data_IF_562035130252
#
_entry.id   IF_562035130252
#
_cell.length_a   1.000
_cell.length_b   1.000
_cell.length_c   1.000
_cell.angle_alpha   90.00
_cell.angle_beta   90.00
_cell.angle_gamma   90.00
#
_symmetry.space_group_name_H-M   'P 1'
#
loop_
_entity.id
_entity.type
_entity.pdbx_description
1 polymer ?
#
# COMPACT_ATOMS: atom_id res chain seq x y z
N UNK A 1 1.69 5.08 -1.13
CA UNK A 1 1.49 4.71 -1.97
C UNK A 1 3.42 4.32 -2.67
N UNK A 2 3.98 4.08 -1.83
CA UNK A 2 5.40 3.19 -2.06
C UNK A 2 5.44 2.21 -2.29
N UNK A 3 6.48 1.25 -2.67
CA UNK A 3 6.61 -0.21 -3.84
C UNK A 3 5.59 -1.02 -2.99
N UNK A 4 5.39 -1.12 -1.96
CA UNK A 4 4.59 -1.85 -0.77
C UNK A 4 2.81 -1.48 -1.18
N UNK A 5 2.69 0.03 -1.51
CA UNK A 5 1.43 0.21 -1.30
C UNK A 5 0.77 -0.14 -2.96
N UNK A 6 1.80 0.08 -3.79
CA UNK A 6 2.01 -0.19 -4.98
C UNK A 6 1.29 -1.78 -5.42
N UNK A 7 2.23 -2.17 -4.76
CA UNK A 7 1.87 -3.85 -4.93
C UNK A 7 0.41 -4.23 -4.30
N UNK A 8 0.15 -3.67 -3.38
CA UNK A 8 -1.22 -4.23 -2.53
C UNK A 8 -2.15 -3.25 -3.64
N UNK A 9 -2.13 -2.54 -4.45
CA UNK A 9 -2.71 -1.95 -4.90
C UNK A 9 -3.43 -2.82 -5.96
N UNK A 10 -2.38 -3.35 -7.05
CA UNK A 10 -2.49 -4.20 -8.12
C UNK A 10 -2.89 -5.61 -7.71
N UNK A 11 -2.35 -6.17 -6.72
CA UNK A 11 -2.74 -7.39 -6.13
C UNK A 11 -4.21 -7.17 -6.36
N UNK A 12 -4.27 -6.46 -5.31
CA UNK A 12 -6.39 -6.11 -5.01
C UNK A 12 -6.69 -5.90 -5.98
N UNK A 13 -6.57 -5.31 -7.01
CA UNK A 13 -7.41 -5.53 -8.56
C UNK A 13 -7.24 -6.47 -9.05
N UNK A 14 -5.91 -7.53 -9.26
CA UNK A 14 -6.12 -9.07 -9.56
C UNK A 14 -7.25 -9.54 -9.03
N UNK A 15 -7.36 -9.73 -7.71
CA UNK A 15 -8.49 -10.34 -6.81
C UNK A 15 -9.79 -9.92 -7.19
N UNK A 16 -9.77 -9.07 -8.05
CA UNK A 16 -11.34 -8.51 -8.11
C UNK A 16 -12.15 -7.17 -7.18
N UNK A 17 -11.31 -6.32 -6.75
CA UNK A 17 -11.71 -5.27 -6.08
C UNK A 17 -12.29 -4.33 -7.00
N UNK A 18 -13.49 -4.22 -7.12
CA UNK A 18 -13.81 -3.17 -7.36
C UNK A 18 -13.77 -1.80 -7.66
N UNK A 19 -13.06 -1.21 -6.32
CA UNK A 19 -12.57 0.07 -6.79
C UNK A 19 -11.34 0.10 -5.53
N UNK A 20 -10.37 0.56 -6.13
CA UNK A 20 -9.15 0.46 -4.96
C UNK A 20 -8.67 2.34 -4.85
N UNK A 21 -8.69 2.46 -3.73
CA UNK A 21 -8.34 4.28 -3.16
C UNK A 21 -6.90 4.28 -2.39
N UNK A 22 -6.05 4.98 -3.14
CA UNK A 22 -4.68 5.09 -2.61
C UNK A 22 -4.90 6.19 -2.12
N UNK A 23 -4.17 6.57 0.01
CA UNK A 23 -3.52 7.56 0.31
C UNK A 23 -2.03 7.20 0.57
N UNK A 24 -1.59 8.56 0.52
CA UNK A 24 0.02 8.94 0.26
C UNK A 24 0.12 10.75 0.51
N UNK A 25 1.29 11.29 1.44
CA UNK A 25 1.61 12.85 1.79
C UNK A 25 2.04 12.69 0.27
N UNK A 26 2.57 12.28 -0.45
CA UNK A 26 4.01 12.20 -2.00
C UNK A 26 2.54 12.59 -3.04
N UNK A 27 2.50 13.22 -3.32
CA UNK A 27 1.58 13.41 -5.02
C UNK A 27 2.51 12.42 -5.98
N UNK A 28 3.70 12.88 -6.20
CA UNK A 28 4.00 11.93 -7.40
C UNK A 28 4.17 10.33 -7.40
N UNK A 29 3.63 9.70 -6.15
CA UNK A 29 3.28 8.29 -5.48
C UNK A 29 1.79 7.99 -5.90
N UNK A 30 1.02 9.07 -5.64
CA UNK A 30 -0.34 8.61 -6.20
C UNK A 30 -0.84 9.20 -7.54
N UNK A 31 0.14 9.65 -7.84
CA UNK A 31 0.42 10.06 -9.21
C UNK A 31 0.91 8.25 -10.32
N UNK A 32 1.96 8.27 -9.45
CA UNK A 32 2.31 6.45 -9.90
C UNK A 32 1.16 5.43 -9.94
N UNK A 33 0.65 5.51 -8.43
CA UNK A 33 -0.25 4.46 -8.05
C UNK A 33 -1.41 5.02 -9.42
N UNK A 34 -1.93 5.68 -9.96
CA UNK A 34 -2.86 5.79 -10.92
C UNK A 34 -2.42 5.35 -12.46
N UNK A 35 -1.53 5.72 -12.64
CA UNK A 35 -0.73 5.54 -13.92
C UNK A 35 -0.33 3.54 -13.85
N UNK A 36 0.07 3.25 -13.02
CA UNK A 36 0.12 1.79 -12.75
C UNK A 36 -1.33 0.83 -13.23
N UNK A 37 -2.19 1.90 -12.86
CA UNK A 37 -3.57 1.19 -12.48
C UNK A 37 -4.14 0.56 -10.86
N UNK A 38 -2.75 0.71 -10.13
CA UNK A 38 -2.53 0.37 -9.18
C UNK A 38 -3.74 0.80 -7.74
N UNK A 39 -4.46 2.27 -8.26
CA UNK A 39 -5.45 2.81 -7.56
C UNK A 39 -6.28 3.11 -8.80
N UNK A 40 -7.91 3.72 -8.33
CA UNK A 40 -8.57 3.97 -9.05
C UNK A 40 -8.97 5.60 -9.07
N UNK A 41 -8.74 5.80 -7.43
CA UNK A 41 -9.18 7.37 -6.76
C UNK A 41 -7.75 7.47 -5.54
N UNK A 42 -7.06 8.68 -5.66
CA UNK A 42 -6.20 9.13 -4.81
C UNK A 42 -6.87 10.24 -3.77
N UNK A 43 -6.05 10.22 -2.84
CA UNK A 43 -6.38 10.72 -1.09
C UNK A 43 -5.15 11.10 -0.75
N UNK A 44 -5.01 12.65 -0.47
CA UNK A 44 -3.57 13.31 0.06
C UNK A 44 -3.78 12.45 1.52
N UNK A 45 -2.41 12.07 2.00
CA UNK A 45 -2.64 11.90 3.38
C UNK A 45 -2.90 13.10 4.32
N UNK A 46 -3.47 13.72 5.05
CA UNK A 46 -4.01 14.72 5.44
C UNK A 46 -4.68 14.18 6.84
N UNK A 47 -5.37 15.41 7.52
CA UNK A 47 -6.36 15.00 8.79
C UNK A 47 -7.95 14.82 7.97
N UNK A 48 -7.64 14.89 6.87
CA UNK A 48 -9.42 14.54 6.17
C UNK A 48 -9.10 13.70 5.33
N UNK A 49 -7.95 12.77 5.10
CA UNK A 49 -8.07 11.70 4.63
C UNK A 49 -8.77 10.40 4.82
N UNK A 50 -8.92 9.77 5.93
CA UNK A 50 -10.00 9.08 6.28
C UNK A 50 -11.67 9.85 5.88
N UNK A 51 -11.79 10.54 5.75
CA UNK A 51 -13.11 11.13 5.58
C UNK A 51 -13.58 11.29 4.16
N UNK A 52 -12.48 11.47 3.42
CA UNK A 52 -12.25 11.13 1.95
C UNK A 52 -12.67 9.50 1.46
N UNK A 53 -11.47 9.25 1.97
CA UNK A 53 -11.47 7.54 1.73
C UNK A 53 -13.49 6.80 2.18
N UNK A 54 -14.16 7.27 3.20
CA UNK A 54 -15.33 7.22 3.16
C UNK A 54 -15.97 7.58 2.15
N UNK A 55 -16.21 8.89 1.96
CA UNK A 55 -16.99 9.10 0.89
C UNK A 55 -16.54 8.97 -0.44
N UNK A 56 -15.56 8.21 -1.28
CA UNK A 56 -15.30 7.55 -2.14
C UNK A 56 -16.13 6.40 -2.11
N UNK A 57 -16.12 5.28 -0.47
CA UNK A 57 -16.54 4.10 -1.01
C UNK A 57 -17.50 3.86 -0.22
N UNK A 58 -18.57 5.02 -0.27
CA UNK A 58 -19.86 4.61 0.48
C UNK A 58 -19.96 4.25 2.18
N UNK A 59 -19.28 4.99 2.72
CA UNK A 59 -19.04 5.13 3.99
C UNK A 59 -17.91 4.70 4.70
N UNK A 60 -16.82 3.81 3.86
CA UNK A 60 -15.75 3.28 4.60
C UNK A 60 -15.37 1.96 3.46
N UNK A 61 -14.23 1.78 3.26
CA UNK A 61 -13.50 0.46 2.37
C UNK A 61 -13.76 -0.64 3.35
N UNK A 62 -13.93 -1.64 2.53
CA UNK A 62 -14.20 -3.16 3.43
C UNK A 62 -13.02 -3.79 3.93
N UNK A 63 -11.88 -3.46 3.45
CA UNK A 63 -10.35 -3.85 3.38
C UNK A 63 -9.16 -2.81 3.35
N UNK A 64 -8.64 -2.53 4.47
CA UNK A 64 -7.68 -1.21 4.50
C UNK A 64 -6.49 -1.97 4.48
N UNK A 65 -5.36 -1.48 3.98
CA UNK A 65 -4.06 -1.97 4.50
C UNK A 65 -2.95 -0.80 4.77
N UNK A 66 -2.03 -0.56 5.49
CA UNK A 66 -1.13 0.61 5.80
C UNK A 66 -0.12 -0.12 5.30
N UNK A 67 0.37 -0.16 4.80
CA UNK A 67 2.07 0.03 4.10
C UNK A 67 2.85 1.39 4.29
N UNK A 68 2.31 1.90 5.31
CA UNK A 68 3.31 3.58 5.43
C UNK A 68 4.22 2.92 6.84
N UNK A 69 3.63 2.22 7.64
CA UNK A 69 4.28 2.04 9.36
C UNK A 69 3.95 3.33 9.92
N UNK A 70 3.81 4.32 9.62
CA UNK A 70 3.46 6.01 10.37
C UNK A 70 2.05 5.62 11.32
N UNK A 71 2.18 6.65 12.21
CA UNK A 71 1.23 6.71 13.17
C UNK A 71 -0.02 7.63 12.66
N UNK A 72 0.13 8.24 11.56
CA UNK A 72 -1.22 8.72 10.93
C UNK A 72 -1.50 7.53 9.64
N UNK A 73 -0.77 7.37 9.01
CA UNK A 73 -0.76 6.58 7.92
C UNK A 73 -1.73 4.85 8.51
N UNK A 74 -1.36 4.46 9.51
CA UNK A 74 -2.10 4.07 10.13
C UNK A 74 -3.84 4.05 10.71
N UNK A 75 -4.25 5.39 11.30
CA UNK A 75 -5.05 5.59 12.02
C UNK A 75 -5.85 6.20 10.28
N UNK A 76 -5.47 6.76 9.45
CA UNK A 76 -6.15 6.77 7.86
C UNK A 76 -6.54 4.90 7.44
N UNK A 77 -6.02 4.20 7.73
CA UNK A 77 -6.08 2.72 7.62
C UNK A 77 -7.61 2.68 8.15
N UNK A 78 -7.43 3.03 10.01
CA UNK A 78 -8.73 2.22 10.77
C UNK A 78 -9.77 3.13 10.05
N UNK A 79 -9.56 4.14 10.14
CA UNK A 79 -10.86 4.99 10.30
C UNK A 79 -11.41 5.40 8.73
N UNK A 80 -10.34 5.35 7.66
CA UNK A 80 -11.44 4.98 6.25
C UNK A 80 -11.80 3.50 6.41
N UNK A 81 -11.93 2.71 6.95
CA UNK A 81 -12.67 1.09 6.82
C UNK A 81 -14.16 1.28 7.44
N UNK A 82 -15.26 0.52 7.05
CA UNK A 82 -16.38 0.90 7.29
C UNK A 82 -16.71 -0.15 8.43
N UNK A 83 -18.13 -0.23 8.97
CA UNK A 83 -18.18 -1.26 9.91
C UNK A 83 -18.11 -2.58 9.60
N UNK A 84 -17.18 -3.44 10.66
CA UNK A 84 -16.94 -4.99 10.32
C UNK A 84 -16.21 -5.41 9.37
N UNK A 85 -15.44 -3.81 8.40
CA UNK A 85 -14.35 -3.85 7.73
C UNK A 85 -13.43 -4.30 8.43
N UNK A 86 -11.78 -5.10 7.44
CA UNK A 86 -10.56 -5.36 7.89
C UNK A 86 -9.63 -4.64 8.12
N UNK A 87 -8.60 -4.36 9.00
CA UNK A 87 -7.26 -3.86 8.48
C UNK A 87 -5.91 -4.22 9.14
N UNK A 88 -5.33 -4.00 7.75
CA UNK A 88 -3.92 -4.80 7.35
C UNK A 88 -2.58 -4.54 7.92
N UNK A 89 -2.20 -3.75 8.88
CA UNK A 89 -1.31 -3.51 9.40
C UNK A 89 0.31 -4.29 8.82
N UNK A 90 0.90 -3.67 7.78
CA UNK A 90 2.20 -4.36 7.07
C UNK A 90 3.16 -3.15 7.28
N UNK A 91 3.07 -2.07 7.04
CA UNK A 91 4.00 -1.39 7.65
C UNK A 91 4.54 -1.50 8.70
N UNK A 92 6.01 -1.52 8.92
CA UNK A 92 6.63 -1.32 10.40
C UNK A 92 7.07 -0.17 11.03
N UNK A 93 7.51 0.01 11.94
CA UNK A 93 7.41 0.71 13.01
C UNK A 93 6.65 1.73 13.64
N UNK A 94 6.95 2.77 14.57
CA UNK A 94 5.94 3.59 14.90
C UNK A 94 4.78 3.36 15.94
N UNK A 95 4.22 3.62 16.56
CA UNK A 95 3.16 3.44 17.40
C UNK A 95 1.52 3.46 17.22
N UNK A 96 0.78 3.22 17.69
CA UNK A 96 -0.96 3.19 17.20
C UNK A 96 -1.47 3.90 18.45
N UNK A 97 -2.06 4.62 18.75
CA UNK A 97 -3.14 5.34 19.67
C UNK A 97 -4.07 5.81 19.49
N UNK A 98 -5.22 5.27 19.48
CA UNK A 98 -6.45 5.11 19.07
C UNK A 98 -7.49 4.71 20.78
N UNK A 99 -8.59 5.46 20.31
CA UNK A 99 -9.86 4.98 21.85
C UNK A 99 -10.27 3.67 20.56
N UNK A 100 -10.15 3.07 21.64
CA UNK A 100 -10.34 1.51 21.06
C UNK A 100 -12.02 1.42 21.19
N UNK A 101 -12.74 2.15 21.99
CA UNK A 101 -14.12 1.77 21.82
C UNK A 101 -14.70 2.24 20.70
N UNK A 102 -14.20 3.32 20.10
CA UNK A 102 -15.09 4.01 19.05
C UNK A 102 -14.52 3.29 17.87
N UNK A 103 -13.00 3.77 18.09
CA UNK A 103 -12.39 3.06 16.60
C UNK A 103 -12.60 1.32 16.38
N UNK A 104 -12.33 1.02 17.39
CA UNK A 104 -12.51 -0.97 16.83
C UNK A 104 -13.52 -1.31 17.50
N UNK A 105 -14.24 -1.49 18.81
CA UNK A 105 -15.65 -1.94 19.57
C UNK A 105 -16.79 -1.29 18.68
N UNK A 106 -16.61 -0.50 18.75
CA UNK A 106 -18.33 0.49 18.16
C UNK A 106 -18.42 -0.07 16.97
N UNK A 107 -17.41 -0.17 15.95
CA UNK A 107 -17.00 -0.41 14.35
C UNK A 107 -17.04 -1.70 14.23
N UNK A 108 -16.49 -2.83 15.48
CA UNK A 108 -16.71 -4.28 15.50
C UNK A 108 -15.37 -4.29 13.96
N UNK A 109 -14.23 -3.69 13.61
CA UNK A 109 -13.20 -3.53 13.23
C UNK A 109 -12.27 -5.62 13.44
N UNK A 110 -12.04 -5.86 12.68
CA UNK A 110 -10.98 -6.93 12.53
C UNK A 110 -9.81 -6.08 12.22
N UNK A 111 -8.34 -6.08 12.83
CA UNK A 111 -7.57 -5.75 13.25
C UNK A 111 -6.17 -6.90 12.52
N UNK A 112 -5.45 -7.10 11.57
CA UNK A 112 -4.80 -8.17 11.60
C UNK A 112 -2.77 -7.34 11.65
N UNK A 113 -2.30 -7.78 12.35
CA UNK A 113 -0.67 -7.81 11.70
C UNK A 113 -0.35 -8.59 10.84
N UNK A 114 0.51 -8.75 10.18
CA UNK A 114 1.58 -9.30 8.73
C UNK A 114 2.90 -9.32 9.26
N UNK A 115 4.14 -10.14 9.05
CA UNK A 115 5.42 -9.88 8.90
C UNK A 115 5.68 -11.11 7.93
N UNK A 116 6.48 -10.77 6.93
CA UNK A 116 7.33 -11.16 5.97
C UNK A 116 6.21 -12.40 4.98
N UNK A 117 7.12 -13.48 4.22
CA UNK A 117 6.07 -14.87 3.76
C UNK A 117 6.79 -15.62 3.99
N UNK A 118 5.96 -17.20 3.36
CA UNK A 118 7.13 -17.88 3.19
C UNK A 118 7.22 -18.55 1.93
N UNK A 119 8.54 -19.33 1.87
CA UNK A 119 8.81 -19.97 0.52
C UNK A 119 7.28 -20.39 -0.36
N UNK A 120 7.02 -21.13 -0.20
CA UNK A 120 5.41 -21.79 -0.54
C UNK A 120 4.38 -20.37 -0.97
N UNK A 121 4.08 -19.83 -0.20
CA UNK A 121 3.24 -18.45 -0.38
C UNK A 121 4.15 -17.58 -1.77
N UNK A 122 5.26 -17.63 -1.79
CA UNK A 122 6.01 -16.85 -3.05
C UNK A 122 6.00 -17.57 -4.32
N UNK A 123 6.16 -18.94 -4.57
CA UNK A 123 5.55 -19.94 -5.55
C UNK A 123 4.48 -19.86 -5.94
N UNK A 124 3.47 -19.85 -4.76
CA UNK A 124 1.95 -19.79 -5.24
C UNK A 124 1.75 -18.42 -5.73
N UNK A 125 2.66 -17.54 -5.27
CA UNK A 125 2.36 -15.81 -6.00
C UNK A 125 2.94 -15.77 -7.19
N UNK A 126 3.55 -16.61 -7.89
CA UNK A 126 4.58 -16.39 -9.35
C UNK A 126 3.68 -16.97 -10.04
N UNK A 127 2.90 -17.75 -9.71
CA UNK A 127 2.09 -18.91 -10.27
C UNK A 127 1.16 -17.82 -11.04
N UNK A 128 0.55 -17.15 -9.72
CA UNK A 128 -0.94 -16.65 -10.15
C UNK A 128 -0.67 -14.83 -10.89
N UNK A 129 0.78 -14.26 -10.67
CA UNK A 129 1.41 -13.39 -11.52
C UNK A 129 1.47 -13.56 -13.34
N UNK A 130 1.45 -14.64 -13.11
CA UNK A 130 1.64 -15.16 -14.25
C UNK A 130 0.16 -15.79 -14.88
N UNK A 131 -0.50 -16.49 -14.59
CA UNK A 131 -2.12 -16.53 -14.51
C UNK A 131 -2.88 -15.30 -14.65
N UNK A 132 -2.33 -14.19 -13.97
CA UNK A 132 -3.47 -12.60 -14.03
C UNK A 132 -2.79 -11.68 -15.31
N UNK A 133 -1.44 -11.97 -15.62
CA UNK A 133 -0.71 -11.42 -16.43
C UNK A 133 -0.41 -10.06 -15.54
N UNK A 134 0.01 -10.49 -14.77
CA UNK A 134 0.68 -9.34 -13.83
C UNK A 134 2.22 -8.46 -13.59
N UNK A 135 2.40 -7.96 -14.01
CA UNK A 135 3.57 -7.66 -14.24
C UNK A 135 4.18 -6.79 -13.20
N UNK A 136 4.92 -7.38 -12.12
CA UNK A 136 5.45 -5.97 -10.67
C UNK A 136 6.50 -5.59 -11.05
N UNK A 137 7.31 -6.08 -11.92
CA UNK A 137 8.17 -5.37 -12.64
C UNK A 137 7.93 -3.55 -13.25
N UNK A 138 6.96 -3.42 -13.71
CA UNK A 138 6.15 -2.05 -13.57
C UNK A 138 6.40 -1.32 -12.46
N UNK A 139 6.31 -1.68 -11.66
CA UNK A 139 6.76 -0.59 -10.04
C UNK A 139 8.57 -0.49 -9.73
N UNK A 140 9.53 -1.18 -11.09
CA UNK A 140 10.35 -0.81 -10.93
C UNK A 140 10.58 1.06 -11.54
N UNK A 141 10.92 2.13 -10.72
CA UNK A 141 10.87 3.57 -11.67
C UNK A 141 12.64 3.51 -11.95
N UNK A 142 13.32 3.10 -11.19
CA UNK A 142 14.70 3.17 -11.20
C UNK A 142 15.55 2.31 -11.53
N UNK A 143 16.73 2.15 -12.05
CA UNK A 143 17.78 1.26 -12.39
C UNK A 143 18.59 1.73 -12.68
N UNK A 144 19.81 1.16 -11.25
CA UNK A 144 21.04 1.73 -11.57
C UNK A 144 22.03 0.57 -11.73
N UNK A 145 23.19 0.25 -12.51
CA UNK A 145 24.65 -0.18 -12.03
C UNK A 145 24.72 -0.66 -10.85
N UNK A 146 25.28 -1.98 -10.42
CA UNK A 146 25.81 -2.42 -9.25
C UNK A 146 27.06 -0.94 -8.27
N UNK A 147 27.50 -0.44 -10.01
CA UNK A 147 28.58 0.47 -9.52
C UNK A 147 28.09 1.90 -8.69
N UNK A 148 26.98 1.56 -8.91
CA UNK A 148 26.47 3.02 -9.22
C UNK A 148 24.98 2.88 -7.84
N UNK A 149 25.78 1.86 -6.74
CA UNK A 149 24.89 1.40 -5.51
C UNK A 149 24.19 2.30 -4.31
N UNK A 150 25.40 3.48 -4.41
CA UNK A 150 25.27 4.44 -3.37
C UNK A 150 24.09 5.82 -3.43
N UNK A 151 24.22 5.77 -5.03
CA UNK A 151 22.97 6.77 -5.76
C UNK A 151 21.77 6.05 -5.43
N UNK A 152 21.92 4.58 -5.88
CA UNK A 152 20.18 4.05 -5.87
C UNK A 152 20.28 4.14 -4.28
N UNK A 153 21.10 3.76 -3.49
CA UNK A 153 20.22 4.00 -1.97
C UNK A 153 19.80 5.35 -1.54
N UNK A 154 20.29 6.36 -2.26
CA UNK A 154 20.14 7.82 -1.86
C UNK A 154 18.60 8.09 -2.51
N UNK A 155 18.74 7.46 -3.99
CA UNK A 155 17.43 7.43 -4.36
C UNK A 155 16.28 7.17 -3.57
N UNK A 156 16.78 5.66 -3.34
CA UNK A 156 15.48 5.11 -2.34
C UNK A 156 15.05 5.35 -1.20
N UNK A 157 16.06 6.33 -0.69
CA UNK A 157 15.86 7.11 0.81
C UNK A 157 15.03 8.22 0.51
N UNK A 158 15.16 8.69 -0.56
CA UNK A 158 14.47 9.81 -0.93
C UNK A 158 13.23 9.69 -1.05
N UNK A 159 12.50 8.61 -1.42
CA UNK A 159 11.04 7.97 -1.75
C UNK A 159 10.02 8.57 -2.54
N UNK A 160 10.66 9.25 -3.23
CA UNK A 160 9.84 9.69 -4.50
C UNK A 160 8.99 8.94 -5.69
N UNK A 161 9.41 7.68 -5.78
CA UNK A 161 9.10 7.07 -6.91
C UNK A 161 8.75 5.44 -6.32
N UNK A 162 8.99 4.68 -7.28
CA UNK A 162 8.26 3.46 -6.50
C UNK A 162 9.77 2.89 -6.34
N UNK A 163 9.76 0.99 -7.36
CA UNK A 163 11.05 0.54 -6.64
C UNK A 163 12.56 0.63 -7.29
N UNK A 164 13.27 0.94 -6.42
CA UNK A 164 14.54 1.09 -7.07
C UNK A 164 15.15 -0.63 -7.33
N UNK A 165 15.90 -0.43 -7.81
CA UNK A 165 16.96 -1.73 -8.45
C UNK A 165 18.27 -1.94 -8.70
N UNK A 166 19.10 -2.15 -8.36
CA UNK A 166 20.52 -2.79 -8.80
C UNK A 166 20.48 -3.73 -10.20
N UNK A 167 20.98 -3.35 -11.12
CA UNK A 167 21.25 -4.53 -11.77
C UNK A 167 22.64 -5.05 -12.41
N UNK A 168 23.59 -6.39 -12.49
CA UNK A 168 24.46 -6.07 -12.81
C UNK A 168 24.38 -6.80 -14.82
N UNK A 169 25.36 -6.48 -15.63
CA UNK A 169 25.47 -7.07 -15.90
C UNK A 169 25.62 -8.43 -16.46
N UNK A 170 24.37 -8.86 -17.14
CA UNK A 170 24.62 -11.12 -17.09
C UNK A 170 25.68 -11.27 -18.11
#
# INVERSE_FOLDING_TARGET
MGPMGLAAGLLAKALGAPLTVGADVVESRLDLGRRLGAIDAAVPADDHAAAAVRGLTDGGCEVSIDCSGSTAGRLVALEGARRWGRCVLVGEGNRLDVDVSRVLIHRQLTVLGTWVTSVWRMEELVERLARWDLHPERTVTSRFALADAAEAYRVADEGLGGKVALVTDG
#
